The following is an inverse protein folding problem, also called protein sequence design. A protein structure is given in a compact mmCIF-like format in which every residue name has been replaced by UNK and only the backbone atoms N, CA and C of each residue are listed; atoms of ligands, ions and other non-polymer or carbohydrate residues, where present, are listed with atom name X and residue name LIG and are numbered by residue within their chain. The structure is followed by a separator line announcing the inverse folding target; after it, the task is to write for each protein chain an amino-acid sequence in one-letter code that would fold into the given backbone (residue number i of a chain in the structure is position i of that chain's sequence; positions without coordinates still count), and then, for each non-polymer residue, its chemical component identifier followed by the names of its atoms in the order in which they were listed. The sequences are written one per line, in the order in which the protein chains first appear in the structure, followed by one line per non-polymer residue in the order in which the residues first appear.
data_IF_731749957995
#
_entry.id   IF_731749957995
#
_cell.length_a   1.000
_cell.length_b   1.000
_cell.length_c   1.000
_cell.angle_alpha   90.00
_cell.angle_beta   90.00
_cell.angle_gamma   90.00
#
_symmetry.space_group_name_H-M   'P 1'
#
loop_
_entity.id
_entity.type
_entity.pdbx_description
1 polymer ?
#
# COMPACT_ATOMS: atom_id res chain seq x y z
N UNK A 1 5.45 -19.15 -16.13
CA UNK A 1 5.89 -17.85 -16.09
C UNK A 1 5.37 -17.40 -14.29
N UNK A 2 6.17 -16.72 -13.62
CA UNK A 2 5.95 -16.60 -12.39
C UNK A 2 4.51 -15.80 -12.12
N UNK A 3 3.72 -16.53 -10.93
CA UNK A 3 2.54 -16.22 -10.81
C UNK A 3 2.21 -14.36 -10.85
N UNK A 4 1.30 -13.70 -11.32
CA UNK A 4 1.12 -12.00 -10.60
C UNK A 4 0.32 -11.81 -9.61
N UNK A 5 0.93 -11.24 -9.06
CA UNK A 5 -0.09 -11.13 -7.70
C UNK A 5 -0.98 -9.88 -7.88
N UNK A 6 -1.71 -9.75 -7.51
CA UNK A 6 -3.40 -9.15 -7.45
C UNK A 6 -3.34 -8.81 -5.99
N UNK A 7 -3.61 -7.17 -5.94
CA UNK A 7 -3.68 -6.58 -5.07
C UNK A 7 -4.87 -5.44 -5.03
N UNK A 8 -6.16 -5.55 -3.71
CA UNK A 8 -7.16 -4.67 -3.95
C UNK A 8 -7.03 -3.77 -3.46
N UNK A 9 -6.76 -2.60 -4.50
CA UNK A 9 -6.54 -1.27 -3.54
C UNK A 9 -7.19 -0.62 -3.12
N UNK A 10 -7.66 -0.11 -2.51
CA UNK A 10 -7.89 0.46 -1.23
C UNK A 10 -9.28 -0.42 -0.26
N UNK A 11 -9.81 -1.61 -0.98
CA UNK A 11 -10.36 -2.53 -0.09
C UNK A 11 -10.28 -2.92 1.25
N UNK A 12 -9.11 -2.36 2.08
CA UNK A 12 -8.52 -2.31 2.99
C UNK A 12 -8.88 -1.00 4.09
N UNK A 13 -9.89 -0.13 3.12
CA UNK A 13 -10.33 1.39 3.85
C UNK A 13 -11.71 1.41 4.58
N UNK A 14 -12.50 -0.04 4.46
CA UNK A 14 -13.74 -0.39 5.12
C UNK A 14 -13.66 -1.44 5.07
N UNK A 15 -14.53 -2.08 6.45
CA UNK A 15 -14.15 -3.49 6.53
C UNK A 15 -15.67 -4.74 5.85
N UNK A 16 -16.20 -4.16 5.13
CA UNK A 16 -16.73 -4.69 4.34
C UNK A 16 -16.20 -5.30 2.65
N UNK A 17 -15.93 -4.15 2.24
CA UNK A 17 -14.94 -4.63 1.42
C UNK A 17 -13.15 -5.08 1.78
N UNK A 18 -12.50 -5.48 2.64
CA UNK A 18 -11.78 -6.01 3.29
C UNK A 18 -12.35 -7.53 3.43
N UNK A 19 -13.26 -8.10 3.97
CA UNK A 19 -13.71 -9.01 3.79
C UNK A 19 -13.96 -9.76 2.67
N UNK A 20 -14.86 -8.63 1.73
CA UNK A 20 -15.51 -9.11 -0.28
C UNK A 20 -13.59 -9.88 -1.02
N UNK A 21 -12.58 -8.98 -0.13
CA UNK A 21 -11.33 -8.68 -1.04
C UNK A 21 -10.64 -10.24 -1.01
N UNK A 22 -10.53 -10.68 0.64
CA UNK A 22 -9.57 -11.48 1.30
C UNK A 22 -10.59 -12.97 0.73
N UNK A 23 -12.12 -12.56 0.78
CA UNK A 23 -12.77 -14.05 0.30
C UNK A 23 -12.48 -14.04 -1.13
N UNK A 24 -12.56 -13.28 -2.08
CA UNK A 24 -12.47 -13.45 -3.52
C UNK A 24 -11.12 -13.49 -4.17
N UNK A 25 -10.11 -13.89 -3.06
CA UNK A 25 -8.44 -14.40 -2.79
C UNK A 25 -7.37 -13.33 -3.35
N UNK A 26 -8.22 -12.21 -3.04
CA UNK A 26 -6.70 -11.33 -3.63
C UNK A 26 -5.33 -11.33 -2.45
N UNK A 27 -4.36 -11.23 -3.67
CA UNK A 27 -3.47 -11.71 -2.41
C UNK A 27 -2.42 -10.70 -1.88
N UNK A 28 -3.07 -9.86 -1.98
CA UNK A 28 -2.97 -8.45 -0.76
C UNK A 28 -4.31 -7.48 -0.63
N UNK A 29 -4.51 -6.90 0.58
CA UNK A 29 -5.55 -5.92 0.26
C UNK A 29 -4.88 -4.61 1.04
N UNK A 30 -5.38 -3.59 0.16
CA UNK A 30 -4.20 -2.55 0.55
C UNK A 30 -4.99 -1.53 1.36
N UNK A 31 -4.60 -0.69 2.41
CA UNK A 31 -5.33 -0.01 3.15
C UNK A 31 -4.31 1.57 3.15
N UNK A 32 -5.60 2.77 3.30
CA UNK A 32 -4.67 3.60 3.30
C UNK A 32 -4.62 4.09 5.06
N UNK A 33 -3.14 4.49 5.51
CA UNK A 33 -2.80 4.66 6.55
C UNK A 33 -2.56 6.45 6.81
N UNK A 34 -3.17 6.82 8.02
CA UNK A 34 -3.15 8.31 8.14
C UNK A 34 -2.79 8.56 10.02
N UNK A 35 -1.96 9.53 9.97
CA UNK A 35 -1.88 9.61 11.50
C UNK A 35 -2.91 11.32 11.44
N UNK A 36 -4.05 11.54 11.94
CA UNK A 36 -4.63 12.63 12.95
C UNK A 36 -4.60 12.38 14.42
N UNK A 37 -4.43 13.62 14.94
CA UNK A 37 -4.80 13.79 15.83
C UNK A 37 -4.60 12.96 17.29
N UNK A 38 -2.97 12.29 17.35
CA UNK A 38 -3.11 10.83 18.47
C UNK A 38 -3.48 10.00 17.43
N UNK A 39 -4.51 9.78 16.40
CA UNK A 39 -5.07 8.39 16.09
C UNK A 39 -4.34 8.09 14.88
N UNK A 40 -4.33 6.92 14.37
CA UNK A 40 -4.20 6.13 13.12
C UNK A 40 -5.50 5.71 12.63
N UNK A 41 -5.95 6.29 11.44
CA UNK A 41 -6.85 6.23 11.19
C UNK A 41 -6.71 5.35 9.23
N UNK A 42 -7.53 4.61 9.31
CA UNK A 42 -7.84 4.18 7.61
C UNK A 42 -8.86 4.98 7.01
N UNK A 43 -7.96 5.18 5.93
CA UNK A 43 -9.40 6.36 4.75
C UNK A 43 -8.16 6.37 3.89
N UNK A 44 -9.25 6.63 2.74
CA UNK A 44 -8.77 6.90 1.37
C UNK A 44 -8.64 8.59 1.42
N UNK A 45 -10.34 9.22 1.79
CA UNK A 45 -10.39 10.92 2.42
C UNK A 45 -9.42 12.04 2.84
N UNK A 46 -8.36 12.66 1.78
CA UNK A 46 -7.15 13.46 2.41
C UNK A 46 -8.23 14.68 3.53
N UNK A 47 -7.43 15.05 4.32
CA UNK A 47 -7.76 16.42 5.14
C UNK A 47 -7.41 17.59 4.85
N UNK A 48 -8.57 18.41 4.98
CA UNK A 48 -8.22 19.43 4.69
C UNK A 48 -8.67 20.83 5.71
N UNK A 49 -8.01 21.23 6.65
CA UNK A 49 -8.09 21.48 7.93
C UNK A 49 -8.13 20.56 9.07
N UNK A 50 -9.17 20.99 10.08
CA UNK A 50 -9.30 20.30 11.28
C UNK A 50 -10.58 19.71 11.28
N UNK A 51 -11.39 20.26 10.54
CA UNK A 51 -12.78 19.79 10.52
C UNK A 51 -13.50 19.19 9.11
N UNK A 52 -12.57 19.26 7.95
CA UNK A 52 -13.00 18.46 6.67
C UNK A 52 -12.17 17.26 6.07
N UNK A 53 -12.63 16.66 5.75
CA UNK A 53 -12.20 15.01 5.16
C UNK A 53 -13.06 16.01 3.33
N UNK A 54 -11.64 15.83 2.26
CA UNK A 54 -11.97 15.89 1.07
C UNK A 54 -11.62 14.67 -0.04
N UNK A 55 -12.07 14.61 -0.98
CA UNK A 55 -12.23 12.79 -2.04
C UNK A 55 -12.49 13.74 -3.28
N UNK A 56 -12.36 13.49 -4.50
CA UNK A 56 -12.97 13.90 -5.63
C UNK A 56 -14.29 14.82 -5.72
N UNK A 57 -13.63 16.01 -5.07
CA UNK A 57 -14.80 17.61 -4.79
C UNK A 57 -16.03 16.89 -4.15
N UNK A 58 -16.05 15.74 -3.51
CA UNK A 58 -16.68 15.61 -2.14
C UNK A 58 -16.15 16.19 -1.05
N UNK A 59 -17.04 17.37 0.01
CA UNK A 59 -16.01 17.80 0.89
C UNK A 59 -17.25 17.32 2.11
N UNK A 60 -16.56 16.10 3.38
CA UNK A 60 -17.71 15.89 4.08
C UNK A 60 -16.86 16.35 5.51
N UNK A 61 -17.80 17.26 6.47
CA UNK A 61 -17.42 16.92 7.84
C UNK A 61 -16.52 15.93 8.28
N UNK A 62 -16.00 16.19 9.65
CA UNK A 62 -15.44 15.21 9.79
C UNK A 62 -16.18 14.22 11.15
N UNK A 63 -17.11 15.45 11.82
CA UNK A 63 -17.81 14.74 12.67
C UNK A 63 -18.72 14.05 12.30
N UNK A 64 -19.25 13.89 10.70
CA UNK A 64 -20.15 13.27 10.15
C UNK A 64 -19.64 11.86 9.71
N UNK A 65 -18.79 11.46 9.34
CA UNK A 65 -18.79 10.18 9.03
C UNK A 65 -17.40 9.34 10.47
N UNK A 66 -17.69 8.14 10.15
CA UNK A 66 -17.10 7.12 11.25
C UNK A 66 -16.31 6.79 10.58
N UNK A 67 -14.82 6.96 11.18
CA UNK A 67 -13.62 6.75 10.64
C UNK A 67 -12.89 5.47 11.41
N UNK A 68 -12.69 4.71 10.75
CA UNK A 68 -12.25 2.82 10.68
C UNK A 68 -10.39 3.52 11.61
N UNK A 69 -10.37 2.48 12.76
CA UNK A 69 -9.03 3.03 12.87
C UNK A 69 -8.22 1.81 13.06
N UNK A 70 -6.93 2.04 12.90
CA UNK A 70 -5.89 0.59 12.58
C UNK A 70 -6.07 -0.43 13.42
N UNK A 71 -6.59 -0.68 14.62
CA UNK A 71 -6.50 -1.20 15.68
C UNK A 71 -8.28 -2.44 14.98
N UNK A 72 -8.81 -1.82 14.59
CA UNK A 72 -10.04 -1.90 14.21
C UNK A 72 -10.00 -3.04 13.01
N UNK A 73 -9.42 -2.55 12.05
CA UNK A 73 -8.89 -3.14 10.76
C UNK A 73 -8.10 -4.20 11.26
N UNK A 74 -6.89 -4.17 12.06
CA UNK A 74 -6.00 -5.57 12.11
C UNK A 74 -6.67 -6.51 12.92
N UNK A 75 -7.55 -6.18 13.93
CA UNK A 75 -8.99 -7.45 14.79
C UNK A 75 -9.78 -7.51 13.69
N UNK A 76 -9.98 -7.08 12.52
CA UNK A 76 -10.69 -7.57 11.65
C UNK A 76 -10.23 -8.53 10.79
N UNK A 77 -9.14 -8.12 10.51
CA UNK A 77 -8.12 -9.04 9.29
C UNK A 77 -7.57 -10.47 10.34
N UNK A 78 -7.77 -10.43 11.57
CA UNK A 78 -7.39 -11.49 12.27
C UNK A 78 -6.04 -11.94 12.14
N UNK A 79 -5.38 -11.32 11.95
CA UNK A 79 -3.57 -12.16 11.67
C UNK A 79 -3.38 -12.53 10.33
N UNK A 80 -4.51 -12.13 9.47
CA UNK A 80 -4.36 -12.25 8.12
C UNK A 80 -3.11 -12.07 7.53
N UNK A 81 -1.75 -12.56 6.65
CA UNK A 81 -0.82 -11.85 6.42
C UNK A 81 -0.85 -11.10 4.96
N UNK A 82 -2.06 -10.93 4.18
CA UNK A 82 -2.12 -10.25 3.38
C UNK A 82 -2.54 -8.75 3.62
N UNK A 83 -2.63 -8.11 4.25
CA UNK A 83 -2.62 -6.61 4.34
C UNK A 83 -1.37 -6.00 4.00
N UNK A 84 -1.34 -5.11 3.41
CA UNK A 84 -0.79 -3.97 2.86
C UNK A 84 -1.68 -2.66 3.14
N UNK A 85 -0.21 -2.31 4.38
CA UNK A 85 -0.46 -0.49 4.79
C UNK A 85 -0.09 0.36 4.07
N UNK A 86 -0.52 1.42 3.18
CA UNK A 86 0.20 2.24 2.49
C UNK A 86 0.16 3.81 3.43
N UNK A 87 1.43 4.25 3.87
CA UNK A 87 1.60 4.97 4.87
C UNK A 87 1.41 6.78 4.30
N UNK A 88 0.19 7.36 4.46
CA UNK A 88 -0.23 8.90 3.94
C UNK A 88 0.27 9.84 4.52
N UNK A 89 0.68 11.04 4.20
CA UNK A 89 1.51 12.35 4.58
C UNK A 89 2.66 12.08 5.31
N UNK A 90 3.17 12.85 5.53
CA UNK A 90 4.30 13.40 6.42
C UNK A 90 4.40 13.61 7.99
N UNK A 91 3.22 13.19 8.69
CA UNK A 91 3.16 13.18 9.75
C UNK A 91 4.16 12.27 10.46
N UNK A 92 5.07 13.07 11.47
CA UNK A 92 6.57 12.57 12.25
C UNK A 92 6.52 10.98 13.03
N UNK A 93 5.45 11.12 13.84
CA UNK A 93 4.85 9.99 14.15
C UNK A 93 3.91 9.07 14.00
N UNK A 94 3.49 8.99 12.74
CA UNK A 94 2.63 8.09 11.87
C UNK A 94 3.26 6.49 12.24
N UNK A 95 4.63 6.46 11.33
CA UNK A 95 5.50 5.45 11.31
C UNK A 95 5.31 4.83 12.63
N UNK A 96 6.06 5.58 13.51
CA UNK A 96 6.57 4.84 14.79
C UNK A 96 5.42 4.31 15.51
N UNK A 97 4.26 5.05 15.64
CA UNK A 97 2.76 4.34 16.10
C UNK A 97 2.39 3.51 15.34
N UNK A 98 2.34 3.48 14.44
CA UNK A 98 2.02 2.07 13.63
C UNK A 98 3.02 0.42 13.99
N UNK A 99 4.23 0.89 14.28
CA UNK A 99 4.73 0.19 14.69
C UNK A 99 4.86 -0.23 16.08
N UNK A 100 4.57 0.20 16.74
CA UNK A 100 4.15 0.19 18.54
C UNK A 100 2.57 -0.65 18.29
N UNK A 101 1.84 -0.54 17.50
CA UNK A 101 0.75 -0.94 17.30
C UNK A 101 0.76 -2.24 16.64
N UNK A 102 1.34 -2.42 15.50
CA UNK A 102 1.70 -4.03 15.23
C UNK A 102 2.60 -4.55 15.97
N UNK A 103 3.33 -4.05 17.01
CA UNK A 103 3.98 -5.62 17.91
C UNK A 103 3.65 -5.52 19.05
N UNK A 104 2.37 -4.99 19.65
CA UNK A 104 1.04 -5.16 20.55
C UNK A 104 0.27 -6.01 19.53
N UNK A 105 -0.53 -6.08 18.18
CA UNK A 105 -1.70 -6.48 18.00
C UNK A 105 -1.17 -7.93 17.01
N UNK A 106 -0.21 -7.79 16.27
CA UNK A 106 0.16 -8.77 15.36
C UNK A 106 1.76 -8.79 15.30
N UNK A 107 2.24 -9.96 16.80
CA UNK A 107 3.56 -10.36 16.81
C UNK A 107 3.82 -11.60 16.43
N UNK A 108 3.01 -12.13 15.71
CA UNK A 108 3.20 -13.65 15.06
C UNK A 108 2.92 -13.18 13.38
N UNK A 109 1.87 -12.57 13.15
CA UNK A 109 1.61 -11.95 11.70
C UNK A 109 2.64 -11.26 10.59
N UNK A 110 2.51 -11.52 9.77
CA UNK A 110 3.23 -10.99 8.29
C UNK A 110 2.13 -9.50 8.17
N UNK A 111 2.77 -8.25 7.69
CA UNK A 111 2.23 -7.06 7.24
C UNK A 111 2.84 -6.49 6.18
N UNK A 112 2.43 -6.03 5.23
CA UNK A 112 3.82 -5.12 4.25
C UNK A 112 3.05 -3.61 4.66
N UNK A 113 4.24 -3.13 4.38
CA UNK A 113 3.93 -1.58 4.88
C UNK A 113 4.82 -0.74 3.57
N UNK A 114 4.03 -0.29 3.22
CA UNK A 114 4.39 0.99 1.64
C UNK A 114 4.43 2.08 2.32
N UNK A 115 5.16 3.21 1.64
CA UNK A 115 5.48 4.36 1.53
C UNK A 115 6.28 5.50 0.71
N UNK A 116 5.60 6.35 0.20
CA UNK A 116 6.41 7.28 -0.69
C UNK A 116 7.41 8.15 -0.38
N UNK A 117 7.18 8.08 1.15
CA UNK A 117 8.20 8.69 2.39
C UNK A 117 9.20 8.16 3.54
N UNK A 118 10.01 7.41 2.33
CA UNK A 118 11.04 6.36 2.53
C UNK A 118 11.79 6.18 4.17
N UNK A 119 12.11 7.99 4.56
CA UNK A 119 12.49 7.56 5.98
C UNK A 119 11.36 7.34 6.93
N UNK A 120 9.93 7.30 6.78
CA UNK A 120 9.21 6.61 7.79
C UNK A 120 9.74 4.96 7.86
N UNK A 121 9.82 3.76 6.75
CA UNK A 121 10.42 2.72 6.87
C UNK A 121 11.55 2.48 7.88
N UNK A 122 12.33 3.64 8.35
CA UNK A 122 13.31 3.13 9.66
C UNK A 122 12.35 2.63 10.42
N UNK A 123 11.22 3.05 11.46
CA UNK A 123 10.81 2.68 12.65
C UNK A 123 9.79 1.49 12.32
N UNK A 124 10.20 0.53 11.34
CA UNK A 124 10.02 -0.99 11.30
C UNK A 124 11.13 -1.69 11.00
N UNK A 125 12.19 -1.02 11.14
CA UNK A 125 13.77 -1.90 10.39
C UNK A 125 13.74 -3.26 11.43
N UNK A 126 13.72 -3.50 12.65
CA UNK A 126 13.63 -4.21 13.77
C UNK A 126 12.89 -5.52 13.84
N UNK A 127 11.23 -5.15 12.66
CA UNK A 127 10.08 -5.88 12.81
C UNK A 127 10.36 -7.05 11.88
N UNK A 128 10.99 -7.95 12.72
CA UNK A 128 11.35 -9.17 10.82
C UNK A 128 9.93 -9.80 10.09
N UNK A 129 8.54 -9.36 11.18
CA UNK A 129 7.65 -9.89 10.85
C UNK A 129 6.57 -8.62 9.44
N UNK A 130 7.95 -7.28 9.29
CA UNK A 130 7.14 -6.04 8.65
C UNK A 130 7.60 -5.82 6.96
N UNK A 131 7.29 -6.18 6.08
CA UNK A 131 7.66 -6.33 5.30
C UNK A 131 7.30 -5.05 4.17
N UNK A 132 8.77 -4.31 3.78
CA UNK A 132 8.96 -3.07 3.84
C UNK A 132 9.08 -2.74 2.28
N UNK A 133 7.48 -2.00 1.55
CA UNK A 133 7.61 -1.18 0.09
C UNK A 133 8.42 -0.04 0.49
N UNK A 134 8.87 0.59 -0.99
CA UNK A 134 9.46 1.60 -1.20
C UNK A 134 8.78 1.91 -2.60
N UNK A 135 7.42 2.84 -2.16
CA UNK A 135 6.97 3.77 -3.34
C UNK A 135 7.44 4.82 -4.17
N UNK A 136 7.33 4.64 -5.11
CA UNK A 136 7.54 5.81 -6.26
C UNK A 136 6.90 6.06 -6.92
N UNK A 137 5.70 7.29 -7.16
CA UNK A 137 4.95 8.15 -7.90
C UNK A 137 5.29 9.46 -8.91
N UNK A 138 6.65 9.20 -8.77
CA UNK A 138 7.13 10.33 -9.92
C UNK A 138 8.09 9.96 -10.77
N UNK A 139 8.54 10.74 -11.41
CA UNK A 139 10.16 10.60 -11.71
C UNK A 139 11.22 10.71 -11.15
N UNK A 140 10.94 11.82 -10.50
CA UNK A 140 12.22 12.53 -9.09
C UNK A 140 12.35 11.10 -8.30
N UNK A 141 11.04 10.35 -7.63
CA UNK A 141 10.82 9.17 -6.98
C UNK A 141 11.65 8.11 -7.65
N UNK A 142 11.25 7.47 -8.91
CA UNK A 142 11.87 6.57 -9.60
C UNK A 142 13.58 6.78 -9.64
N UNK A 143 13.93 8.02 -10.07
CA UNK A 143 15.46 7.70 -9.62
C UNK A 143 16.02 8.03 -8.75
N UNK A 144 15.50 7.94 -7.54
CA UNK A 144 15.91 7.55 -6.32
C UNK A 144 15.66 6.50 -5.84
N UNK A 145 14.82 5.95 -6.10
CA UNK A 145 14.58 4.72 -5.99
C UNK A 145 15.95 3.93 -6.41
N UNK A 146 15.38 3.85 -8.04
CA UNK A 146 16.84 3.28 -8.43
C UNK A 146 18.70 3.23 -8.05
N UNK A 147 18.78 5.13 -7.85
CA UNK A 147 19.83 5.06 -6.86
C UNK A 147 19.81 4.37 -5.47
N UNK A 148 19.29 3.93 -4.77
CA UNK A 148 18.78 3.63 -3.51
C UNK A 148 19.33 1.68 -3.85
N UNK A 149 18.18 1.63 -4.50
CA UNK A 149 18.59 0.00 -4.78
C UNK A 149 20.00 -0.77 -5.34
N UNK A 150 20.75 0.33 -5.74
CA UNK A 150 21.99 0.00 -6.28
C UNK A 150 22.73 -0.61 -5.07
N UNK A 151 22.75 -0.02 -4.30
CA UNK A 151 23.60 0.18 -2.17
C UNK A 151 22.79 -0.74 -1.69
N UNK A 152 21.22 -1.08 -1.62
CA UNK A 152 20.74 -1.52 -0.67
C UNK A 152 19.50 -2.44 -1.23
N UNK A 153 19.40 -3.83 -1.15
CA UNK A 153 18.02 -4.06 -1.38
C UNK A 153 17.36 -3.77 -1.18
N UNK A 154 15.73 -4.14 -1.14
CA UNK A 154 14.48 -3.91 -0.51
C UNK A 154 14.04 -5.19 -0.70
N UNK A 155 12.68 -5.73 0.18
CA UNK A 155 11.80 -6.57 -0.10
C UNK A 155 11.06 -5.97 -1.32
N UNK A 156 10.31 -5.58 -1.42
CA UNK A 156 9.36 -4.54 -2.77
C UNK A 156 9.43 -2.94 -3.47
N UNK A 157 9.10 -2.90 -4.10
CA UNK A 157 9.04 -1.75 -4.65
C UNK A 157 7.44 -1.81 -5.66
N UNK A 158 7.26 -0.26 -5.01
CA UNK A 158 6.11 0.13 -6.05
C UNK A 158 5.92 1.33 -6.82
N UNK A 159 5.88 0.92 -8.24
CA UNK A 159 5.81 1.70 -8.55
C UNK A 159 5.14 2.71 -9.52
N UNK A 160 4.39 3.59 -10.10
CA UNK A 160 3.01 4.00 -10.84
C UNK A 160 3.37 3.67 -11.73
N UNK A 161 3.17 2.66 -12.98
CA UNK A 161 2.54 2.18 -13.88
C UNK A 161 3.05 3.13 -15.36
N UNK A 162 2.90 4.40 -15.03
CA UNK A 162 3.20 5.36 -16.17
C UNK A 162 4.38 5.69 -15.81
N UNK A 163 5.63 5.46 -15.43
CA UNK A 163 6.65 5.32 -14.76
C UNK A 163 8.00 4.32 -15.13
N UNK A 164 6.94 3.19 -15.88
CA UNK A 164 7.93 1.79 -15.96
C UNK A 164 7.91 1.55 -17.03
N UNK A 165 8.74 1.02 -17.80
CA UNK A 165 9.16 0.00 -19.09
C UNK A 165 9.84 -1.31 -18.85
N UNK A 166 9.59 -1.89 -19.64
CA UNK A 166 10.41 -3.45 -19.33
C UNK A 166 11.72 -3.31 -18.76
N UNK A 167 12.42 -2.41 -19.29
CA UNK A 167 13.64 -2.50 -19.23
C UNK A 167 14.18 -1.93 -17.31
N UNK A 168 13.15 -0.58 -17.23
CA UNK A 168 12.87 -0.49 -16.20
C UNK A 168 12.13 -1.36 -14.84
N UNK A 169 11.63 -2.00 -14.94
CA UNK A 169 11.40 -3.17 -14.50
C UNK A 169 12.21 -4.21 -14.03
N UNK A 170 13.20 -4.93 -15.23
CA UNK A 170 14.17 -5.51 -15.59
C UNK A 170 15.37 -4.75 -14.36
N UNK A 171 15.91 -3.89 -14.28
CA UNK A 171 16.74 -3.03 -13.37
C UNK A 171 16.58 -3.23 -12.34
N UNK A 172 14.88 -3.16 -11.68
CA UNK A 172 14.12 -2.84 -10.47
C UNK A 172 14.29 -4.18 -9.49
N UNK A 173 14.24 -5.69 -10.36
CA UNK A 173 14.26 -6.77 -9.77
C UNK A 173 15.58 -7.05 -9.45
N UNK A 174 16.34 -6.35 -10.22
CA UNK A 174 17.85 -6.65 -9.28
C UNK A 174 18.09 -5.99 -7.87
N UNK A 175 17.38 -5.83 -7.60
CA UNK A 175 17.60 -5.06 -6.20
C UNK A 175 16.15 -5.27 -5.59
N UNK A 176 14.96 -5.52 -5.81
CA UNK A 176 13.74 -5.48 -4.66
C UNK A 176 13.06 -7.13 -5.44
N UNK A 177 12.33 -7.59 -4.67
CA UNK A 177 11.99 -9.46 -4.63
C UNK A 177 11.00 -9.03 -5.34
N UNK A 178 10.37 -8.00 -5.22
CA UNK A 178 8.94 -7.93 -5.83
C UNK A 178 8.84 -6.62 -6.41
N UNK A 179 8.62 -6.21 -7.71
CA UNK A 179 7.80 -4.97 -8.43
C UNK A 179 6.46 -5.03 -8.26
N UNK A 180 5.50 -3.55 -7.70
CA UNK A 180 4.12 -3.62 -7.37
C UNK A 180 4.36 -2.91 -8.51
N UNK A 181 2.82 -2.43 -8.61
CA UNK A 181 2.58 -1.33 -10.24
C UNK A 181 1.07 -0.33 -9.94
N UNK A 182 0.75 0.25 -9.93
CA UNK A 182 -0.39 1.24 -10.07
C UNK A 182 -0.64 2.58 -10.77
N UNK A 183 -2.02 2.44 -11.01
CA UNK A 183 -3.04 2.05 -11.04
C UNK A 183 -3.36 0.40 -12.25
N UNK A 184 -3.91 -0.50 -11.80
CA UNK A 184 -4.97 -1.68 -12.98
C UNK A 184 -6.14 -1.01 -13.06
N UNK A 185 -6.68 -0.63 -13.76
CA UNK A 185 -8.29 -0.10 -13.41
C UNK A 185 -9.04 -0.79 -14.71
N UNK A 186 -8.10 -1.12 -15.62
CA UNK A 186 -9.01 -1.54 -16.98
C UNK A 186 -8.04 -2.96 -17.76
N UNK A 187 -8.77 -2.84 -18.54
CA UNK A 187 -8.68 -3.90 -19.76
C UNK A 187 -6.95 -3.40 -19.90
N UNK A 188 -7.18 -2.56 -20.88
CA UNK A 188 -5.54 -1.94 -21.25
C UNK A 188 -4.86 -1.57 -20.52
N UNK A 189 -4.82 -1.22 -19.38
CA UNK A 189 -4.06 -1.25 -18.40
C UNK A 189 -3.11 -2.44 -17.59
N UNK A 190 -4.23 -3.37 -17.33
CA UNK A 190 -3.87 -4.87 -17.39
C UNK A 190 -2.80 -5.46 -17.89
N UNK A 191 -2.96 -5.66 -19.59
CA UNK A 191 -2.16 -5.61 -20.73
C UNK A 191 -1.08 -5.06 -20.88
N UNK A 192 -1.04 -3.75 -20.41
CA UNK A 192 0.17 -3.28 -20.12
C UNK A 192 0.96 -3.33 -19.16
N UNK A 193 0.73 -3.83 -17.91
CA UNK A 193 1.00 -4.36 -16.76
C UNK A 193 2.14 -5.55 -17.22
N UNK A 194 1.30 -6.47 -18.03
CA UNK A 194 1.79 -7.82 -17.99
C UNK A 194 2.66 -7.44 -19.09
N UNK A 195 2.65 -6.69 -20.14
CA UNK A 195 3.58 -6.26 -21.25
C UNK A 195 4.94 -5.44 -20.22
N UNK A 196 4.54 -4.61 -19.48
CA UNK A 196 6.05 -4.21 -18.51
C UNK A 196 6.72 -5.33 -18.13
N UNK A 197 5.43 -6.63 -17.79
CA UNK A 197 6.31 -7.79 -16.68
C UNK A 197 6.70 -7.51 -15.70
N UNK A 198 5.31 -6.44 -14.91
CA UNK A 198 5.78 -6.47 -12.97
C UNK A 198 5.01 -7.67 -12.91
N UNK A 199 5.65 -7.95 -10.80
CA UNK A 199 5.24 -9.19 -10.47
C UNK A 199 3.97 -9.13 -9.71
N UNK A 200 3.61 -7.96 -9.33
CA UNK A 200 2.42 -7.54 -8.68
C UNK A 200 1.88 -6.15 -9.50
N UNK A 201 0.47 -6.52 -9.18
CA UNK A 201 -0.77 -5.24 -9.95
C UNK A 201 -1.85 -4.62 -8.61
N UNK A 202 -1.67 -3.63 -8.59
CA UNK A 202 -2.65 -2.83 -8.10
C UNK A 202 -3.65 -2.03 -8.37
N UNK A 203 -5.07 -2.54 -8.30
CA UNK A 203 -6.01 -2.10 -8.89
C UNK A 203 -7.81 -1.99 -7.78
N UNK A 204 -8.47 -1.07 -8.43
CA UNK A 204 -9.84 -1.21 -7.36
C UNK A 204 -10.30 -1.96 -8.17
N UNK A 205 -10.66 -2.86 -9.51
CA UNK A 205 -11.20 -3.78 -9.72
C UNK A 205 -10.66 -5.12 -9.91
N UNK A 206 -10.91 -6.02 -9.10
CA UNK A 206 -10.30 -7.51 -9.04
C UNK A 206 -11.26 -8.51 -10.40
N UNK A 207 -12.00 -8.09 -10.63
CA UNK A 207 -12.74 -8.69 -11.54
C UNK A 207 -11.45 -8.63 -13.19
N UNK A 208 -11.58 -7.25 -13.16
CA UNK A 208 -10.07 -6.86 -14.21
C UNK A 208 -9.02 -7.59 -13.92
N UNK A 209 -8.78 -7.45 -12.97
CA UNK A 209 -7.25 -8.41 -12.44
C UNK A 209 -7.25 -9.71 -12.22
N UNK A 210 -8.59 -10.37 -12.99
CA UNK A 210 -8.47 -11.57 -12.51
C UNK A 210 -8.79 -12.50 -11.63
N UNK A 211 -9.47 -12.06 -10.82
CA UNK A 211 -9.59 -12.16 -9.52
C UNK A 211 -11.26 -11.95 -9.57
N UNK A 212 -12.33 -13.77 -9.52
CA UNK A 212 -13.79 -13.06 -9.72
C UNK A 212 -14.30 -12.17 -8.61
#
# INVERSE_FOLDING_TARGET
MTPELVVAHRAGNDLGTLRSALDLGADLVEADVHAYRGRLEVRHRKTLGPWWLWDRGELVRRTDVRLLEIRELLAAAAGDPRLLLDLKGIHPRLAARLATVLTEVVPAGTVTVCTQHWWMLSAFRDLTNVRLVLSAGSRRGLRRLRSRLRGRPAYGVCVHRRLLTPAIVTELRRGAEVVFTWPVDTDDALADARRLGVDAMIGKNLSVLGVP
#
